data_IF_455400126047
#
_entry.id   IF_455400126047
#
_cell.length_a   1.000
_cell.length_b   1.000
_cell.length_c   1.000
_cell.angle_alpha   90.00
_cell.angle_beta   90.00
_cell.angle_gamma   90.00
#
_symmetry.space_group_name_H-M   'P 1'
#
loop_
_entity.id
_entity.type
_entity.pdbx_description
1 polymer ?
#
# COMPACT_ATOMS: atom_id res chain seq x y z
N UNK A 1 9.77 13.29 14.74
CA UNK A 1 8.20 13.18 15.35
C UNK A 1 7.23 11.99 14.89
N UNK A 2 6.99 10.99 15.45
CA UNK A 2 5.96 10.10 14.86
C UNK A 2 4.37 11.10 14.69
N UNK A 3 4.13 10.38 13.57
CA UNK A 3 2.47 10.86 12.98
C UNK A 3 2.04 9.27 13.43
N UNK A 4 0.97 9.70 14.71
CA UNK A 4 0.07 8.76 14.79
C UNK A 4 -1.18 8.23 13.91
N UNK A 5 -1.66 7.39 13.02
CA UNK A 5 -2.63 7.20 12.83
C UNK A 5 -4.01 7.05 14.11
N UNK A 6 -4.95 7.63 14.28
CA UNK A 6 -5.86 7.92 15.21
C UNK A 6 -6.86 7.34 14.80
N UNK A 7 -7.34 6.21 15.95
CA UNK A 7 -8.62 6.18 15.55
C UNK A 7 -10.02 6.48 16.26
N UNK A 8 -10.88 7.49 15.81
CA UNK A 8 -11.66 7.89 16.72
C UNK A 8 -13.10 7.99 15.86
N UNK A 9 -14.02 7.03 16.75
CA UNK A 9 -15.15 6.89 16.19
C UNK A 9 -15.46 6.25 14.89
N UNK A 10 -14.56 5.40 14.87
CA UNK A 10 -14.31 4.16 13.59
C UNK A 10 -13.60 5.08 11.98
N UNK A 11 -13.32 5.58 12.33
CA UNK A 11 -12.52 6.58 11.41
C UNK A 11 -11.08 6.97 11.42
N UNK A 12 -9.84 6.70 10.38
CA UNK A 12 -8.91 6.56 10.58
C UNK A 12 -8.12 8.23 10.74
N UNK A 13 -7.46 8.50 11.34
CA UNK A 13 -7.21 10.14 11.40
C UNK A 13 -5.58 10.38 11.79
N UNK A 14 -5.68 11.32 11.07
CA UNK A 14 -4.19 12.07 10.73
C UNK A 14 -3.93 13.53 11.78
N UNK A 15 -2.98 13.27 13.02
CA UNK A 15 -2.75 14.42 13.41
C UNK A 15 -1.61 15.62 12.75
N UNK A 16 -2.43 16.55 12.23
CA UNK A 16 -1.74 17.88 12.26
C UNK A 16 -0.93 19.23 13.39
N UNK A 17 -1.10 18.47 14.70
CA UNK A 17 -0.61 19.25 15.76
C UNK A 17 1.04 19.29 15.55
N UNK A 18 1.20 20.65 14.98
CA UNK A 18 2.38 20.97 15.17
C UNK A 18 2.11 22.67 14.97
N UNK A 19 2.79 23.58 15.95
CA UNK A 19 2.98 24.86 15.78
C UNK A 19 3.65 25.18 14.60
N UNK A 20 2.99 25.09 13.55
CA UNK A 20 3.82 25.67 12.08
C UNK A 20 4.30 27.02 11.47
N UNK A 21 4.09 28.14 12.54
CA UNK A 21 4.37 29.32 13.12
C UNK A 21 5.48 29.26 13.38
N UNK A 22 6.13 28.40 13.90
CA UNK A 22 7.29 28.33 14.81
C UNK A 22 8.35 27.38 14.22
N UNK A 23 7.74 26.62 13.43
CA UNK A 23 8.96 25.87 12.10
C UNK A 23 9.70 27.14 11.46
N UNK A 24 11.35 26.78 11.63
CA UNK A 24 11.81 27.72 11.33
C UNK A 24 12.08 27.14 9.53
N UNK A 25 11.16 27.63 8.08
CA UNK A 25 11.39 26.91 7.18
C UNK A 25 12.87 27.41 6.53
N UNK A 26 13.32 26.35 5.88
CA UNK A 26 14.44 26.48 4.72
C UNK A 26 14.57 28.05 3.84
N UNK A 27 15.06 28.60 4.02
CA UNK A 27 15.48 29.78 3.49
C UNK A 27 14.94 29.90 1.79
N UNK A 28 14.91 28.63 0.91
CA UNK A 28 15.27 28.06 -0.29
C UNK A 28 13.82 27.69 -0.15
N UNK A 29 13.49 27.12 0.42
CA UNK A 29 11.50 26.99 0.29
C UNK A 29 10.72 27.78 0.09
N UNK A 30 10.98 29.07 0.73
CA UNK A 30 9.54 30.31 0.95
C UNK A 30 9.29 30.61 -0.39
N UNK A 31 10.24 31.06 -1.34
CA UNK A 31 9.76 31.29 -2.69
C UNK A 31 9.11 30.54 -3.45
N UNK A 32 9.12 29.14 -3.32
CA UNK A 32 8.33 28.42 -3.69
C UNK A 32 7.18 28.20 -3.11
N UNK A 33 6.71 28.09 -1.91
CA UNK A 33 5.61 27.76 -1.12
C UNK A 33 4.86 29.63 -1.38
N UNK A 34 5.19 30.35 -1.40
CA UNK A 34 4.62 31.78 -1.93
C UNK A 34 4.16 31.69 -3.51
N UNK A 35 4.82 30.91 -4.07
CA UNK A 35 4.43 30.63 -5.55
C UNK A 35 3.56 29.90 -5.58
N UNK A 36 3.58 28.55 -4.93
CA UNK A 36 2.37 27.71 -4.48
C UNK A 36 1.19 27.96 -3.95
N UNK A 37 1.26 28.70 -3.63
CA UNK A 37 -0.04 29.73 -2.93
C UNK A 37 -1.19 30.14 -3.91
N UNK A 38 -0.86 30.47 -4.91
CA UNK A 38 -1.91 30.77 -6.11
C UNK A 38 -1.92 29.75 -7.41
N UNK A 39 -1.38 28.33 -6.80
CA UNK A 39 -1.40 27.63 -7.86
C UNK A 39 -2.53 26.49 -7.68
N UNK A 40 -3.21 26.59 -9.21
CA UNK A 40 -4.39 25.55 -8.99
C UNK A 40 -4.01 24.45 -9.50
N UNK A 41 -4.94 22.82 -9.39
CA UNK A 41 -4.11 21.82 -9.87
C UNK A 41 -3.56 20.95 -9.12
N UNK A 42 -2.95 19.96 -9.90
CA UNK A 42 -2.13 18.79 -9.02
C UNK A 42 -0.79 19.55 -9.18
N UNK A 43 -0.55 19.24 -7.78
CA UNK A 43 1.38 19.25 -7.28
C UNK A 43 1.54 18.29 -7.05
N UNK A 44 2.90 17.23 -7.96
CA UNK A 44 3.55 16.23 -7.38
C UNK A 44 4.74 16.71 -6.74
N UNK A 45 5.25 16.12 -5.29
CA UNK A 45 6.07 16.16 -4.74
C UNK A 45 7.11 15.12 -4.99
N UNK A 46 8.62 15.03 -5.52
CA UNK A 46 9.72 14.16 -6.02
C UNK A 46 10.44 14.48 -4.91
N UNK A 47 11.54 13.58 -4.63
CA UNK A 47 12.49 13.33 -4.53
C UNK A 47 12.74 11.65 -3.59
N UNK A 48 14.17 11.78 -2.94
CA UNK A 48 14.60 10.44 -2.08
C UNK A 48 13.68 9.81 -0.98
N UNK A 49 13.94 8.79 -0.11
CA UNK A 49 13.83 8.68 0.75
C UNK A 49 14.50 10.10 1.67
N UNK A 50 14.02 9.98 3.20
CA UNK A 50 14.63 11.15 3.39
C UNK A 50 14.90 12.42 2.81
N UNK A 51 14.56 12.81 2.30
CA UNK A 51 14.47 14.04 0.98
C UNK A 51 13.42 15.18 2.05
N UNK A 52 12.99 14.85 2.99
CA UNK A 52 11.98 16.00 3.41
C UNK A 52 10.51 16.64 2.55
N UNK A 53 10.11 15.55 1.34
CA UNK A 53 8.79 15.83 0.65
C UNK A 53 7.52 15.88 1.81
N UNK A 54 7.67 14.78 2.97
CA UNK A 54 6.28 14.97 3.84
C UNK A 54 6.27 16.34 4.52
N UNK A 55 7.29 16.69 4.99
CA UNK A 55 7.50 17.92 5.80
C UNK A 55 6.98 19.23 5.00
N UNK A 56 7.34 19.14 3.60
CA UNK A 56 7.26 20.30 2.41
C UNK A 56 5.82 20.53 2.16
N UNK A 57 5.18 19.37 2.09
CA UNK A 57 3.59 18.51 1.97
C UNK A 57 2.54 19.35 3.15
N UNK A 58 3.32 19.45 4.74
CA UNK A 58 3.13 19.51 5.70
C UNK A 58 2.70 21.16 5.60
N UNK A 59 3.81 21.74 5.23
CA UNK A 59 4.52 22.90 5.36
C UNK A 59 3.32 23.66 4.06
N UNK A 60 3.33 23.36 3.09
CA UNK A 60 2.12 23.62 1.79
C UNK A 60 0.80 23.66 2.52
N UNK A 61 0.72 22.61 2.85
CA UNK A 61 -0.90 22.56 3.22
C UNK A 61 -1.38 23.67 3.78
N UNK A 62 -0.76 23.64 4.94
CA UNK A 62 -1.10 24.83 6.41
C UNK A 62 -1.17 26.18 5.84
N UNK A 63 0.08 26.41 4.78
CA UNK A 63 -0.53 27.94 4.18
C UNK A 63 -1.32 28.25 3.41
N UNK A 64 -1.68 27.04 2.71
CA UNK A 64 -2.46 26.96 1.48
C UNK A 64 -3.89 27.02 1.91
N UNK A 65 -3.81 26.23 3.06
CA UNK A 65 -5.33 26.46 3.94
C UNK A 65 -5.55 27.72 4.56
N UNK A 66 -4.65 28.01 5.24
CA UNK A 66 -4.47 29.46 6.16
C UNK A 66 -4.98 30.53 4.89
N UNK A 67 -4.83 30.37 3.83
CA UNK A 67 -5.68 31.45 2.84
C UNK A 67 -6.93 31.15 2.13
N UNK A 68 -7.72 30.39 2.58
CA UNK A 68 -8.84 29.58 2.33
C UNK A 68 -8.95 28.29 1.04
N UNK A 69 -8.05 28.18 0.91
CA UNK A 69 -7.77 27.13 0.13
C UNK A 69 -8.25 25.76 0.31
N UNK A 70 -9.08 24.84 -0.58
CA UNK A 70 -9.92 23.67 -0.25
C UNK A 70 -8.56 22.18 -1.08
N UNK A 71 -8.09 21.98 0.07
CA UNK A 71 -6.77 21.04 -0.57
C UNK A 71 -7.21 19.35 -0.46
N UNK A 72 -6.41 18.93 -1.56
CA UNK A 72 -6.52 17.41 -1.62
C UNK A 72 -5.22 17.30 -1.28
N UNK A 73 -5.17 15.99 -0.49
CA UNK A 73 -3.46 15.18 -0.23
C UNK A 73 -3.68 13.87 -0.66
N UNK A 74 -3.14 13.16 -1.73
CA UNK A 74 -2.70 11.72 -1.91
C UNK A 74 -1.52 11.49 -1.43
N UNK A 75 -1.68 10.57 -0.40
CA UNK A 75 -0.18 9.43 0.07
C UNK A 75 0.07 8.67 -1.08
N UNK A 76 1.21 8.58 -1.37
CA UNK A 76 1.48 6.73 -2.43
C UNK A 76 3.06 6.72 -1.28
N UNK A 77 3.20 7.11 -0.53
CA UNK A 77 4.54 6.37 0.55
C UNK A 77 4.19 5.52 0.96
N UNK A 78 3.69 4.51 0.27
CA UNK A 78 3.64 2.78 0.76
C UNK A 78 4.32 2.25 1.95
N UNK A 79 5.45 2.86 1.96
CA UNK A 79 6.50 2.12 3.00
C UNK A 79 6.59 2.92 4.07
N UNK A 80 6.62 4.39 3.88
CA UNK A 80 6.38 5.20 5.27
C UNK A 80 5.48 5.91 4.83
N UNK A 81 4.15 5.60 5.09
CA UNK A 81 2.53 6.35 4.82
C UNK A 81 2.40 7.06 6.09
N UNK A 82 1.93 8.50 5.95
CA UNK A 82 1.34 9.24 6.67
C UNK A 82 0.15 9.28 6.76
N UNK A 83 -0.93 9.23 5.81
CA UNK A 83 -1.93 9.59 5.90
C UNK A 83 -3.02 8.05 6.20
N UNK A 84 -2.10 6.81 5.93
CA UNK A 84 -3.09 5.55 6.31
C UNK A 84 -1.56 4.51 6.74
N UNK A 85 -2.04 3.26 7.29
CA UNK A 85 -1.38 2.21 7.41
C UNK A 85 -0.20 2.42 6.27
N UNK A 86 0.83 0.95 6.60
CA UNK A 86 1.95 0.87 5.65
C UNK A 86 1.05 -0.24 5.28
N UNK A 87 1.69 -0.28 3.43
CA UNK A 87 0.98 -1.01 2.31
C UNK A 87 -0.16 -0.57 2.10
N UNK A 88 -0.64 0.72 1.97
CA UNK A 88 -1.88 1.36 1.33
C UNK A 88 -1.46 2.89 0.94
N UNK A 89 -2.57 3.36 0.26
CA UNK A 89 -2.22 4.92 -0.34
C UNK A 89 -3.67 5.57 -0.25
N UNK A 90 -3.32 6.37 0.59
CA UNK A 90 -4.76 7.34 1.20
C UNK A 90 -5.27 8.45 0.29
N UNK A 91 -6.41 8.72 0.39
CA UNK A 91 -6.58 10.36 0.04
C UNK A 91 -7.48 11.16 1.42
N UNK A 92 -7.11 11.82 1.60
CA UNK A 92 -8.36 13.57 2.38
C UNK A 92 -8.08 14.49 1.86
N UNK A 93 -9.06 15.24 1.98
CA UNK A 93 -8.77 16.94 1.97
C UNK A 93 -9.36 17.56 3.34
N UNK A 94 -8.39 18.54 3.33
CA UNK A 94 -7.88 19.52 3.93
C UNK A 94 -8.53 20.87 4.05
N UNK A 95 -9.34 21.46 4.89
CA UNK A 95 -10.22 22.87 5.23
C UNK A 95 -9.65 23.26 6.30
N UNK A 96 -9.48 24.71 6.85
CA UNK A 96 -9.51 25.41 7.93
C UNK A 96 -9.93 24.39 9.49
N UNK A 97 -11.37 23.55 8.98
CA UNK A 97 -11.67 23.60 10.56
C UNK A 97 -10.72 21.81 11.29
N UNK A 98 -10.51 21.04 9.12
CA UNK A 98 -10.03 20.23 9.78
C UNK A 98 -8.54 20.11 10.11
N UNK A 99 -8.12 21.51 10.11
CA UNK A 99 -6.22 21.85 9.86
C UNK A 99 -6.53 22.26 11.52
N UNK A 100 -7.64 22.54 12.26
CA UNK A 100 -7.36 23.85 13.58
C UNK A 100 -7.55 22.38 14.42
N UNK A 101 -8.38 21.76 14.07
CA UNK A 101 -9.14 20.29 14.69
C UNK A 101 -8.04 19.06 14.69
N UNK A 102 -6.90 19.46 14.01
CA UNK A 102 -5.95 18.66 13.96
C UNK A 102 -5.88 17.46 13.77
N UNK A 103 -6.91 17.19 12.96
CA UNK A 103 -7.23 15.06 12.54
C UNK A 103 -7.73 15.53 11.53
N UNK A 104 -7.09 14.90 10.51
CA UNK A 104 -7.58 14.53 9.26
C UNK A 104 -8.18 13.32 8.63
N UNK A 105 -9.48 12.83 8.24
CA UNK A 105 -9.87 11.24 8.29
C UNK A 105 -9.82 11.31 7.60
N UNK A 106 -9.32 10.16 6.80
CA UNK A 106 -8.66 9.13 5.70
C UNK A 106 -10.24 9.06 4.90
N UNK A 107 -10.36 10.01 3.70
CA UNK A 107 -11.41 9.74 2.91
C UNK A 107 -11.84 8.77 2.19
N UNK A 108 -10.73 8.43 1.15
CA UNK A 108 -10.39 6.67 0.78
C UNK A 108 -9.17 6.00 0.91
N UNK A 109 -9.22 4.64 0.92
CA UNK A 109 -7.57 4.33 0.76
C UNK A 109 -8.13 3.35 0.09
N UNK A 110 -6.95 3.16 -0.25
CA UNK A 110 -6.68 1.48 -1.40
C UNK A 110 -5.49 0.88 -0.91
N UNK A 111 -6.01 -0.39 -0.51
CA UNK A 111 -4.66 -1.59 -0.35
C UNK A 111 -4.04 -1.70 -1.49
N UNK A 112 -2.40 -2.04 -1.08
CA UNK A 112 -1.46 -2.37 -2.19
C UNK A 112 -0.91 -3.59 -1.67
N UNK A 113 -1.03 -3.77 -0.26
CA UNK A 113 -0.57 -5.02 0.37
C UNK A 113 1.16 -5.37 0.03
N UNK A 114 1.79 -4.73 -0.29
CA UNK A 114 3.08 -4.29 -0.48
C UNK A 114 3.82 -2.99 0.54
N UNK A 115 4.86 -3.32 1.03
CA UNK A 115 5.68 -1.95 1.23
C UNK A 115 6.92 -0.88 0.17
N UNK A 116 7.06 -1.45 -0.68
CA UNK A 116 7.69 -0.93 -2.59
C UNK A 116 6.34 -1.49 -3.64
N UNK A 117 6.73 -0.70 -4.30
CA UNK A 117 5.91 -0.54 -5.59
C UNK A 117 7.03 -1.64 -6.68
N UNK A 118 7.78 -1.91 -6.23
CA UNK A 118 9.12 -3.24 -7.07
C UNK A 118 7.94 -4.32 -6.46
N UNK A 119 8.12 -5.01 -8.05
CA UNK A 119 7.01 -6.26 -8.48
C UNK A 119 5.29 -5.64 -8.69
N UNK A 120 4.98 -4.73 -8.46
CA UNK A 120 3.33 -4.09 -8.44
C UNK A 120 2.81 -2.92 -8.97
N UNK A 121 4.25 -2.47 -9.58
CA UNK A 121 3.83 -1.06 -10.67
C UNK A 121 2.53 -1.12 -11.24
N UNK A 122 2.44 -1.96 -12.04
CA UNK A 122 1.10 -1.30 -12.94
C UNK A 122 0.06 -1.37 -11.88
N UNK A 123 -0.34 -1.91 -11.06
CA UNK A 123 -1.17 -2.36 -10.08
C UNK A 123 -1.14 -0.95 -9.31
N UNK A 124 0.15 -0.77 -8.92
CA UNK A 124 0.04 0.58 -8.27
C UNK A 124 -0.15 1.74 -8.90
N UNK A 125 0.19 2.13 -10.02
CA UNK A 125 -0.09 2.99 -10.70
C UNK A 125 -2.04 3.42 -11.15
N UNK A 126 -2.58 1.71 -11.26
CA UNK A 126 -3.74 1.75 -11.68
C UNK A 126 -4.61 2.49 -10.52
N UNK A 127 -4.15 2.03 -9.30
CA UNK A 127 -4.62 2.36 -7.80
C UNK A 127 -4.64 4.17 -7.80
N UNK A 128 -3.31 4.40 -8.17
CA UNK A 128 -2.94 5.77 -7.99
C UNK A 128 -4.00 6.83 -9.29
N UNK A 129 -4.14 6.03 -10.41
CA UNK A 129 -5.41 6.91 -10.90
C UNK A 129 -6.56 6.46 -10.61
N UNK A 130 -7.31 5.22 -10.53
CA UNK A 130 -8.10 5.77 -8.77
C UNK A 130 -8.48 6.36 -8.15
N UNK A 131 -7.56 6.78 -7.11
CA UNK A 131 -7.87 7.97 -6.28
C UNK A 131 -7.62 9.25 -6.81
N UNK A 132 -6.83 9.62 -8.12
CA UNK A 132 -6.65 10.73 -8.67
C UNK A 132 -8.28 11.05 -9.47
N UNK A 133 -8.99 9.98 -10.02
CA UNK A 133 -10.04 10.28 -10.61
C UNK A 133 -11.49 10.81 -9.55
N UNK A 134 -11.45 10.12 -8.30
CA UNK A 134 -12.27 10.45 -7.13
C UNK A 134 -11.42 11.89 -6.71
N UNK A 135 -10.50 12.09 -6.81
CA UNK A 135 -9.94 14.05 -6.59
C UNK A 135 -10.37 14.69 -7.39
N UNK A 136 -10.73 14.57 -8.63
CA UNK A 136 -11.31 15.25 -9.67
C UNK A 136 -12.50 15.81 -9.67
N UNK A 137 -13.68 15.03 -8.75
CA UNK A 137 -14.98 14.83 -8.68
C UNK A 137 -15.26 16.05 -7.36
N UNK A 138 -14.35 15.94 -6.41
CA UNK A 138 -14.21 17.35 -5.27
C UNK A 138 -14.03 18.56 -5.58
N UNK A 139 -14.39 19.45 -4.71
CA UNK A 139 -14.05 21.17 -5.05
C UNK A 139 -12.84 21.06 -4.26
N UNK A 140 -11.75 20.90 -4.75
CA UNK A 140 -10.56 20.84 -4.87
C UNK A 140 -9.93 22.16 -5.03
N UNK A 141 -9.12 23.03 -4.72
CA UNK A 141 -8.16 24.18 -5.23
C UNK A 141 -6.75 23.46 -5.94
N UNK A 142 -6.24 22.86 -5.07
CA UNK A 142 -4.16 22.11 -5.10
C UNK A 142 -4.91 20.64 -4.33
N UNK A 143 -4.29 20.12 -5.46
CA UNK A 143 -4.16 18.17 -4.99
C UNK A 143 -2.77 18.47 -5.03
N UNK A 144 -2.38 17.64 -3.92
CA UNK A 144 -0.87 17.81 -3.19
C UNK A 144 -0.55 16.39 -3.31
N UNK A 145 0.21 15.50 -3.86
CA UNK A 145 0.29 14.25 -4.27
C UNK A 145 2.06 13.84 -3.62
N UNK A 146 1.88 13.40 -2.26
CA UNK A 146 3.18 12.67 -1.71
C UNK A 146 3.70 11.34 -2.34
N UNK A 147 4.78 11.73 -2.26
CA UNK A 147 5.47 10.05 -3.71
C UNK A 147 6.65 9.57 -3.08
N UNK A 148 6.10 7.99 -3.40
CA UNK A 148 7.43 7.28 -2.78
C UNK A 148 8.67 7.68 -3.02
N UNK A 149 10.16 7.44 -1.90
CA UNK A 149 11.29 7.72 -2.68
C UNK A 149 12.19 7.00 -3.40
N UNK A 150 11.43 6.10 -4.34
CA UNK A 150 12.02 5.31 -5.58
C UNK A 150 12.06 6.34 -6.78
N UNK A 151 12.97 7.09 -6.89
CA UNK A 151 13.49 7.48 -7.94
C UNK A 151 14.06 7.31 -8.96
N UNK A 152 15.52 6.37 -8.23
CA UNK A 152 16.61 5.96 -9.30
C UNK A 152 16.49 4.64 -9.34
N UNK A 153 17.50 4.67 -10.82
CA UNK A 153 17.01 3.28 -11.85
C UNK A 153 16.20 3.30 -12.74
N UNK A 154 16.37 1.87 -13.16
CA UNK A 154 15.27 1.91 -14.53
C UNK A 154 13.65 2.41 -14.17
N UNK A 155 13.59 1.12 -13.37
CA UNK A 155 12.50 0.95 -12.43
C UNK A 155 11.93 2.53 -11.62
N UNK A 156 12.51 3.49 -10.66
CA UNK A 156 11.96 4.65 -10.35
C UNK A 156 12.07 5.30 -11.61
N UNK A 157 12.74 5.86 -12.53
CA UNK A 157 12.13 6.55 -13.73
C UNK A 157 11.25 6.18 -14.12
N UNK A 158 11.04 4.83 -14.52
CA UNK A 158 9.62 4.93 -15.32
C UNK A 158 8.69 4.99 -14.17
N UNK A 159 8.59 4.53 -12.83
CA UNK A 159 7.42 4.97 -12.33
C UNK A 159 7.04 5.84 -11.97
N UNK A 160 7.76 7.00 -12.00
CA UNK A 160 7.79 8.39 -11.71
C UNK A 160 7.24 9.36 -13.02
N UNK A 161 7.70 8.67 -14.45
CA UNK A 161 7.73 9.41 -15.32
C UNK A 161 6.42 8.83 -16.22
N UNK A 162 5.83 7.35 -14.90
CA UNK A 162 4.15 6.81 -16.06
C UNK A 162 3.31 7.42 -14.68
N UNK A 163 3.94 8.45 -13.78
CA UNK A 163 3.39 9.04 -12.70
C UNK A 163 2.49 10.40 -13.60
N UNK A 164 3.59 10.61 -13.69
CA UNK A 164 3.72 12.30 -14.20
C UNK A 164 2.88 12.61 -15.54
N UNK A 165 2.68 10.90 -16.67
CA UNK A 165 1.88 11.33 -17.60
C UNK A 165 0.44 10.59 -17.49
N UNK A 166 0.22 10.02 -16.60
CA UNK A 166 -1.22 9.42 -16.46
C UNK A 166 -1.82 11.05 -15.25
N UNK A 167 -1.22 11.32 -14.17
CA UNK A 167 -2.01 12.60 -13.76
C UNK A 167 -1.69 14.04 -14.28
N UNK A 168 -0.89 14.13 -15.19
CA UNK A 168 -0.51 15.40 -15.93
C UNK A 168 -0.99 16.77 -15.26
N UNK A 169 0.09 16.61 -14.22
CA UNK A 169 -0.17 18.09 -12.76
C UNK A 169 0.51 19.16 -13.56
N UNK A 170 0.14 20.32 -12.90
CA UNK A 170 0.17 21.74 -13.20
C UNK A 170 1.57 22.42 -12.60
N UNK A 171 2.58 21.05 -12.01
CA UNK A 171 3.78 21.73 -11.15
C UNK A 171 4.47 20.37 -10.57
N UNK A 172 5.67 19.96 -10.71
CA UNK A 172 6.79 19.16 -9.81
C UNK A 172 7.25 19.81 -9.45
N UNK A 173 7.52 19.54 -8.04
CA UNK A 173 8.45 20.18 -6.59
C UNK A 173 9.72 18.80 -6.66
N UNK A 174 10.44 18.82 -6.98
CA UNK A 174 11.72 18.74 -6.93
C UNK A 174 12.80 18.96 -6.06
N UNK A 175 12.44 17.77 -5.08
CA UNK A 175 13.74 17.70 -3.66
C UNK A 175 14.66 17.41 -3.75
N UNK A 176 16.05 17.43 -4.24
CA UNK A 176 17.15 16.94 -4.94
C UNK A 176 18.57 17.82 -4.44
N UNK A 177 19.69 17.15 -4.28
CA UNK A 177 20.83 17.56 -3.22
C UNK A 177 21.66 17.88 -4.65
N UNK A 178 21.93 16.64 -5.68
CA UNK A 178 22.27 17.07 -6.58
C UNK A 178 21.26 17.27 -8.06
N UNK A 179 21.95 15.89 -8.84
CA UNK A 179 21.18 16.21 -9.97
C UNK A 179 20.46 14.90 -10.62
N UNK A 180 20.39 14.37 -8.84
CA UNK A 180 19.04 12.71 -8.96
C UNK A 180 17.90 12.19 -9.49
N UNK A 181 17.55 13.57 -9.34
CA UNK A 181 15.87 13.43 -10.51
C UNK A 181 15.75 14.20 -12.02
N UNK A 182 16.96 14.76 -12.39
CA UNK A 182 16.88 15.18 -13.86
C UNK A 182 16.72 14.39 -15.06
N UNK A 183 17.18 12.91 -14.54
CA UNK A 183 16.66 11.06 -15.54
C UNK A 183 15.18 11.69 -15.71
N UNK A 184 14.13 11.93 -14.73
CA UNK A 184 12.92 12.01 -14.79
C UNK A 184 12.92 13.71 -15.26
N UNK A 185 12.85 14.58 -14.48
CA UNK A 185 12.29 15.80 -14.84
C UNK A 185 12.80 16.75 -16.18
N UNK A 186 14.18 15.94 -17.00
CA UNK A 186 14.52 16.58 -18.11
C UNK A 186 13.64 16.08 -19.24
N UNK A 187 12.61 15.11 -18.91
CA UNK A 187 12.07 14.67 -20.24
C UNK A 187 10.65 15.10 -20.25
N UNK A 188 10.11 16.00 -19.69
CA UNK A 188 8.84 16.94 -18.73
C UNK A 188 9.11 18.63 -19.08
N UNK A 189 10.77 18.82 -19.30
CA UNK A 189 10.91 20.75 -19.19
C UNK A 189 10.08 21.12 -20.79
N UNK A 190 10.01 20.53 -21.76
CA UNK A 190 9.43 21.15 -23.06
C UNK A 190 8.13 21.15 -23.02
N UNK A 191 7.28 20.88 -21.62
CA UNK A 191 5.73 21.12 -21.30
C UNK A 191 4.97 22.74 -20.78
N UNK A 192 4.86 23.10 -21.61
CA UNK A 192 4.42 24.30 -21.65
C UNK A 192 3.39 24.75 -20.64
N UNK A 193 2.50 23.78 -20.33
CA UNK A 193 1.52 23.93 -18.46
C UNK A 193 2.68 23.19 -17.48
N UNK A 194 3.39 22.93 -17.73
CA UNK A 194 4.18 22.27 -16.61
C UNK A 194 5.23 23.12 -15.99
N UNK A 195 5.44 23.54 -14.72
CA UNK A 195 5.93 24.05 -13.81
C UNK A 195 6.92 22.73 -13.02
N UNK A 196 8.29 23.53 -13.37
CA UNK A 196 9.27 22.42 -12.50
C UNK A 196 9.98 23.34 -11.82
N UNK A 197 9.93 22.86 -10.44
CA UNK A 197 10.32 23.27 -9.26
C UNK A 197 11.90 22.75 -8.64
N UNK A 198 12.74 23.04 -8.83
CA UNK A 198 14.06 22.59 -8.44
C UNK A 198 14.13 22.79 -6.81
N UNK A 199 14.28 22.49 -5.75
CA UNK A 199 14.38 22.61 -4.46
C UNK A 199 15.62 21.79 -3.88
N UNK A 200 16.53 22.39 -2.87
CA UNK A 200 17.02 21.60 -2.25
C UNK A 200 16.55 20.92 -0.82
N UNK A 201 16.94 20.01 -0.68
CA UNK A 201 16.20 19.13 0.80
C UNK A 201 16.91 20.24 1.97
N UNK A 202 16.26 19.88 3.01
CA UNK A 202 16.48 20.53 4.46
C UNK A 202 17.25 20.08 4.95
N UNK A 203 18.88 20.92 5.40
CA UNK A 203 20.42 20.55 5.93
C UNK A 203 19.95 19.18 7.12
N UNK A 204 19.40 19.86 7.92
CA UNK A 204 18.94 19.03 8.91
C UNK A 204 17.87 17.63 8.97
N UNK A 205 18.04 17.16 7.79
CA UNK A 205 17.42 15.88 7.58
C UNK A 205 18.11 14.29 8.23
N UNK A 206 17.74 14.24 9.20
CA UNK A 206 18.13 12.62 9.25
C UNK A 206 17.81 11.78 8.68
N UNK A 207 18.99 11.24 7.86
CA UNK A 207 18.64 9.81 6.89
C UNK A 207 18.47 8.80 7.73
N UNK A 208 17.38 8.44 7.63
CA UNK A 208 16.88 6.85 8.17
C UNK A 208 17.37 5.48 7.87
N UNK A 209 18.18 4.58 8.65
CA UNK A 209 18.40 3.27 8.03
C UNK A 209 17.40 2.67 7.59
N UNK A 210 17.62 1.51 7.05
CA UNK A 210 16.40 0.35 6.50
C UNK A 210 15.70 -0.03 8.12
N UNK A 211 16.62 -0.13 9.14
CA UNK A 211 16.45 -1.25 10.28
C UNK A 211 15.21 0.52 11.02
N UNK A 212 15.64 1.86 11.03
CA UNK A 212 14.58 2.83 11.56
C UNK A 212 13.16 2.85 10.91
N UNK A 213 13.40 2.61 9.23
CA UNK A 213 12.04 2.41 8.60
C UNK A 213 11.06 1.30 8.87
N UNK A 214 11.79 0.08 9.07
CA UNK A 214 11.18 -0.92 9.87
C UNK A 214 10.47 -0.51 11.22
N UNK A 215 11.28 -0.29 11.97
CA UNK A 215 10.77 -0.39 13.63
C UNK A 215 9.65 1.14 13.15
N UNK A 216 9.49 1.90 12.32
CA UNK A 216 8.47 2.96 12.74
C UNK A 216 7.45 1.97 11.80
N UNK A 217 7.67 1.80 10.72
CA UNK A 217 5.98 0.71 10.25
C UNK A 217 5.43 -0.47 11.19
N UNK A 218 6.20 -1.05 12.22
CA UNK A 218 5.69 -1.66 13.22
C UNK A 218 5.16 -1.37 14.13
N UNK A 219 5.45 -0.10 14.64
CA UNK A 219 4.93 1.48 15.63
C UNK A 219 3.67 1.13 15.05
N UNK A 220 3.38 1.21 13.58
CA UNK A 220 2.19 1.99 12.82
C UNK A 220 1.33 0.58 12.95
N UNK A 221 1.85 -0.35 12.79
CA UNK A 221 1.47 -1.40 12.64
C UNK A 221 0.90 -1.72 13.87
N UNK A 222 1.16 -1.84 15.16
CA UNK A 222 1.06 -1.85 16.32
C UNK A 222 -0.01 -1.21 16.92
N UNK A 223 -0.04 0.09 16.35
CA UNK A 223 -0.74 1.07 17.18
C UNK A 223 -2.35 0.73 16.49
N UNK A 224 -2.05 0.37 14.83
CA UNK A 224 -3.34 0.05 14.27
C UNK A 224 -3.86 -1.08 14.58
N UNK A 225 -3.53 -1.90 15.25
CA UNK A 225 -4.01 -3.20 15.57
C UNK A 225 -4.11 -3.53 16.87
N UNK A 226 -3.60 -2.66 17.56
CA UNK A 226 -3.81 -2.87 19.09
C UNK A 226 -5.31 -3.38 19.72
N UNK A 227 -6.39 -3.16 19.69
CA UNK A 227 -7.84 -2.97 19.56
C UNK A 227 -8.20 -4.65 18.57
N UNK A 228 -7.12 -5.34 17.98
CA UNK A 228 -8.19 -6.62 17.24
C UNK A 228 -8.20 -7.27 18.07
N UNK A 229 -9.60 -8.04 17.10
CA UNK A 229 -10.34 -9.14 18.00
C UNK A 229 -10.49 -10.11 16.92
N UNK A 230 -10.37 -11.73 17.03
CA UNK A 230 -10.22 -12.79 15.94
C UNK A 230 -11.89 -12.31 15.52
N UNK A 231 -11.88 -12.75 14.25
CA UNK A 231 -13.52 -12.52 13.85
C UNK A 231 -13.47 -14.01 12.68
N UNK A 232 -14.12 -14.92 12.18
CA UNK A 232 -14.39 -15.57 11.34
C UNK A 232 -15.46 -15.50 10.19
N UNK A 233 -14.78 -15.68 8.75
CA UNK A 233 -15.25 -15.30 7.58
C UNK A 233 -15.23 -16.61 6.88
N UNK A 234 -16.49 -17.05 5.88
CA UNK A 234 -16.73 -18.21 5.47
C UNK A 234 -16.27 -17.47 3.91
N UNK A 235 -15.41 -17.77 3.17
CA UNK A 235 -14.87 -17.77 2.08
C UNK A 235 -15.73 -18.57 1.21
N UNK A 236 -16.99 -19.01 1.33
CA UNK A 236 -18.03 -19.46 0.08
C UNK A 236 -18.60 -18.11 -0.02
N UNK A 237 -18.59 -17.12 0.64
CA UNK A 237 -20.16 -16.43 0.63
C UNK A 237 -18.61 -14.73 0.35
N UNK A 238 -17.74 -14.69 0.53
CA UNK A 238 -16.81 -13.52 0.61
C UNK A 238 -16.19 -13.65 -0.77
N UNK A 239 -15.48 -13.10 -1.96
CA UNK A 239 -14.92 -12.59 -2.94
C UNK A 239 -13.87 -12.44 -2.20
N UNK A 240 -12.69 -13.44 -2.48
CA UNK A 240 -11.08 -13.45 -2.08
C UNK A 240 -9.80 -13.06 -3.26
N UNK A 241 -9.50 -12.14 -3.14
CA UNK A 241 -8.72 -12.20 -4.20
C UNK A 241 -7.10 -11.69 -3.69
N UNK A 242 -6.67 -12.80 -4.29
CA UNK A 242 -4.74 -13.43 -3.92
C UNK A 242 -3.73 -12.68 -4.49
N UNK A 243 -3.29 -11.51 -4.52
CA UNK A 243 -1.87 -11.64 -5.33
C UNK A 243 -0.75 -12.53 -5.26
N UNK A 244 -0.52 -13.41 -4.12
CA UNK A 244 0.79 -14.18 -4.33
C UNK A 244 0.60 -15.19 -5.16
N UNK A 245 -0.36 -15.77 -5.66
CA UNK A 245 -0.96 -17.06 -6.55
C UNK A 245 -1.49 -16.44 -7.48
N UNK A 246 -2.79 -15.67 -7.57
CA UNK A 246 -3.88 -15.24 -8.29
C UNK A 246 -5.06 -16.79 -7.91
N UNK A 247 -5.00 -16.89 -6.88
CA UNK A 247 -5.98 -17.92 -6.24
C UNK A 247 -7.42 -17.38 -6.18
N UNK A 248 -8.20 -17.84 -6.76
CA UNK A 248 -9.51 -17.98 -6.97
C UNK A 248 -10.15 -18.50 -5.25
N UNK A 249 -9.90 -19.14 -4.35
CA UNK A 249 -10.02 -20.25 -3.49
C UNK A 249 -11.11 -20.59 -3.55
N UNK A 250 -11.59 -21.00 -4.97
CA UNK A 250 -12.43 -22.38 -5.38
C UNK A 250 -11.58 -23.94 -5.95
N UNK A 251 -11.53 -24.58 -5.21
CA UNK A 251 -10.82 -25.63 -5.30
C UNK A 251 -11.61 -26.54 -6.55
N UNK A 252 -10.29 -26.94 -7.40
CA UNK A 252 -10.23 -28.06 -8.14
C UNK A 252 -10.46 -29.45 -7.69
N UNK A 253 -11.79 -29.90 -7.68
CA UNK A 253 -11.90 -31.43 -7.25
C UNK A 253 -11.59 -32.40 -7.89
N UNK A 254 -11.19 -32.03 -9.41
CA UNK A 254 -10.38 -33.13 -9.92
C UNK A 254 -9.30 -33.54 -9.97
N UNK A 255 -8.63 -32.24 -9.72
CA UNK A 255 -6.93 -32.19 -9.33
C UNK A 255 -7.01 -32.43 -8.05
N UNK A 256 -7.54 -32.63 -7.10
CA UNK A 256 -7.62 -33.04 -5.69
C UNK A 256 -7.47 -34.66 -5.69
N UNK A 257 -8.68 -35.12 -6.53
CA UNK A 257 -8.82 -36.60 -6.64
C UNK A 257 -7.96 -37.34 -7.02
N UNK A 258 -7.24 -36.50 -8.48
CA UNK A 258 -6.53 -37.21 -8.92
C UNK A 258 -4.83 -37.63 -8.28
N UNK A 259 -4.90 -36.28 -7.41
CA UNK A 259 -3.44 -36.19 -6.89
C UNK A 259 -3.52 -37.18 -5.56
N UNK A 260 -4.60 -37.53 -5.03
CA UNK A 260 -4.91 -38.51 -3.67
C UNK A 260 -4.89 -39.66 -4.23
N UNK A 261 -5.55 -40.24 -5.40
CA UNK A 261 -5.42 -41.43 -6.14
C UNK A 261 -4.29 -41.96 -7.03
N UNK A 262 -3.81 -41.16 -7.62
CA UNK A 262 -2.18 -41.50 -8.05
C UNK A 262 -0.34 -40.75 -7.39
N UNK A 263 -0.72 -39.80 -6.51
CA UNK A 263 0.68 -39.92 -5.95
C UNK A 263 0.32 -39.88 -4.37
N UNK A 264 -0.90 -40.29 -3.87
CA UNK A 264 -0.69 -40.56 -2.32
C UNK A 264 -0.44 -39.42 -1.62
N UNK A 265 -1.21 -38.02 -1.99
CA UNK A 265 -0.40 -36.67 -1.04
C UNK A 265 -2.17 -36.36 -0.92
N UNK A 266 -2.39 -35.65 -0.03
CA UNK A 266 -3.12 -35.68 0.52
C UNK A 266 -3.88 -33.86 0.65
N UNK A 267 -3.70 -33.13 -0.71
CA UNK A 267 -4.39 -31.72 -0.95
C UNK A 267 -5.89 -31.57 -0.08
N UNK A 268 -5.51 -30.57 0.65
CA UNK A 268 -7.29 -30.11 1.05
C UNK A 268 -7.58 -28.75 0.48
N UNK A 269 -6.76 -28.84 -0.97
CA UNK A 269 -7.02 -27.39 -2.15
C UNK A 269 -5.92 -27.92 -3.14
N UNK A 270 -6.35 -27.59 -4.71
CA UNK A 270 -6.05 -27.00 -5.50
C UNK A 270 -6.57 -26.79 -6.36
N UNK A 271 -5.54 -25.43 -7.04
CA UNK A 271 -5.84 -24.79 -8.33
C UNK A 271 -5.01 -25.12 -9.46
N UNK A 272 -5.44 -24.83 -10.67
CA UNK A 272 -4.91 -24.47 -11.98
C UNK A 272 -4.61 -23.22 -12.29
N UNK A 273 -3.99 -22.52 -12.14
CA UNK A 273 -3.95 -21.25 -12.42
C UNK A 273 -2.86 -21.04 -13.99
N UNK A 274 -3.41 -20.92 -15.18
CA UNK A 274 -2.55 -21.03 -16.06
C UNK A 274 -1.84 -22.14 -16.26
N UNK A 275 -0.37 -22.09 -16.35
CA UNK A 275 0.20 -23.50 -16.65
C UNK A 275 0.94 -23.75 -15.17
N UNK A 276 0.61 -23.25 -13.82
CA UNK A 276 1.28 -23.60 -12.64
C UNK A 276 -0.18 -23.97 -12.13
N UNK A 277 0.05 -25.15 -10.79
CA UNK A 277 -0.73 -25.65 -10.04
C UNK A 277 -0.04 -25.43 -8.72
N UNK A 278 -0.78 -24.77 -7.40
CA UNK A 278 -0.95 -24.74 -6.39
C UNK A 278 -1.73 -25.31 -5.58
N UNK A 279 -1.17 -26.80 -5.11
CA UNK A 279 -1.65 -27.91 -3.79
C UNK A 279 -1.14 -26.99 -2.23
N UNK A 280 -2.48 -27.32 -1.44
CA UNK A 280 -2.85 -26.78 -0.43
C UNK A 280 -2.82 -28.34 0.36
N UNK A 281 -1.48 -28.83 0.96
CA UNK A 281 -1.36 -29.85 1.76
C UNK A 281 -1.79 -29.85 3.13
N UNK A 282 -2.67 -31.17 3.40
CA UNK A 282 -2.56 -31.22 5.20
C UNK A 282 -1.49 -31.13 5.95
N UNK A 283 -0.60 -30.70 6.80
CA UNK A 283 0.61 -31.10 7.12
C UNK A 283 0.58 -32.17 7.48
N UNK A 284 1.73 -33.00 6.91
CA UNK A 284 2.38 -33.97 6.63
C UNK A 284 3.08 -34.18 7.97
N UNK A 285 3.04 -35.47 8.34
CA UNK A 285 4.27 -36.41 8.83
C UNK A 285 5.48 -36.32 8.43
N UNK A 286 6.01 -36.36 7.24
CA UNK A 286 6.99 -36.53 6.68
C UNK A 286 6.78 -35.07 5.46
N UNK A 287 7.70 -34.31 4.97
CA UNK A 287 7.51 -33.82 3.50
C UNK A 287 7.67 -34.59 2.72
N UNK A 288 6.94 -34.36 1.54
CA UNK A 288 7.35 -35.36 0.14
C UNK A 288 8.53 -35.28 -0.62
N UNK A 289 9.21 -35.97 -0.86
CA UNK A 289 10.03 -36.28 -1.68
C UNK A 289 9.72 -35.06 -3.56
N UNK A 290 11.01 -34.63 -3.71
CA UNK A 290 10.82 -33.46 -4.93
C UNK A 290 10.11 -34.33 -6.30
N UNK A 291 10.57 -35.77 -6.09
CA UNK A 291 10.51 -36.61 -7.14
C UNK A 291 8.75 -36.83 -7.66
N UNK A 292 7.83 -36.76 -6.54
CA UNK A 292 6.33 -36.80 -6.64
C UNK A 292 6.06 -35.84 -7.22
N UNK A 293 6.22 -34.08 -7.02
CA UNK A 293 5.38 -33.15 -7.66
C UNK A 293 6.53 -32.77 -9.15
N UNK A 294 8.14 -33.37 -9.23
CA UNK A 294 7.93 -33.50 -10.61
C UNK A 294 7.12 -34.14 -11.55
N UNK A 295 6.96 -35.13 -10.68
CA UNK A 295 5.74 -36.74 -11.68
C UNK A 295 4.01 -36.10 -11.45
N UNK A 296 3.41 -35.26 -10.81
CA UNK A 296 2.39 -34.32 -10.90
C UNK A 296 2.54 -33.69 -12.32
N UNK A 297 3.54 -32.46 -12.33
CA UNK A 297 3.77 -31.78 -13.14
C UNK A 297 3.48 -32.92 -14.54
N UNK A 298 4.32 -33.59 -14.76
CA UNK A 298 4.26 -34.20 -15.77
C UNK A 298 2.91 -34.82 -16.49
N UNK A 299 2.64 -35.44 -15.14
CA UNK A 299 0.74 -35.57 -15.22
C UNK A 299 -0.54 -34.81 -15.56
N UNK A 300 0.34 -33.66 -14.86
CA UNK A 300 -1.27 -32.84 -14.91
C UNK A 300 -0.71 -31.76 -16.67
N UNK A 301 0.67 -31.62 -17.03
CA UNK A 301 0.96 -31.36 -17.97
C UNK A 301 1.34 -29.71 -18.02
N UNK A 302 1.67 -29.21 -16.64
CA UNK A 302 2.12 -27.77 -16.34
C UNK A 302 3.59 -27.40 -15.88
N UNK A 303 3.75 -26.52 -16.06
CA UNK A 303 4.99 -26.04 -15.99
C UNK A 303 5.64 -25.98 -14.84
N UNK A 304 5.07 -25.42 -13.73
CA UNK A 304 5.25 -25.36 -12.27
C UNK A 304 4.01 -26.01 -11.46
N UNK A 305 5.02 -26.68 -10.46
CA UNK A 305 3.79 -27.11 -9.31
C UNK A 305 4.14 -26.45 -8.16
N UNK A 306 3.00 -25.42 -7.27
CA UNK A 306 3.59 -24.82 -5.88
C UNK A 306 3.27 -25.73 -4.81
N UNK A 307 3.80 -26.21 -3.86
CA UNK A 307 3.24 -26.43 -2.57
C UNK A 307 3.45 -25.91 -1.27
N UNK A 308 2.41 -25.63 -0.85
CA UNK A 308 2.08 -24.80 0.33
C UNK A 308 1.92 -25.60 1.67
N UNK A 309 1.77 -25.04 2.82
CA UNK A 309 0.66 -25.65 3.69
C UNK A 309 -0.72 -24.57 4.24
N UNK A 310 -1.55 -24.95 4.80
CA UNK A 310 -2.13 -23.65 5.31
C UNK A 310 -1.98 -22.72 6.61
N UNK A 311 -1.00 -23.12 7.41
CA UNK A 311 0.12 -22.39 8.01
C UNK A 311 0.84 -21.17 6.87
N UNK A 312 1.25 -21.39 6.03
CA UNK A 312 1.99 -20.12 4.95
C UNK A 312 1.24 -19.37 4.84
N UNK A 313 -0.45 -18.86 4.88
CA UNK A 313 -0.84 -17.74 5.15
C UNK A 313 -0.92 -16.77 6.47
N UNK A 314 -0.49 -17.89 7.02
CA UNK A 314 -0.55 -17.09 8.83
C UNK A 314 0.26 -15.98 8.75
N UNK A 315 -0.38 -14.88 9.49
CA UNK A 315 -0.14 -13.46 9.66
C UNK A 315 0.28 -12.13 8.30
N UNK A 316 -0.27 -13.17 6.79
CA UNK A 316 -0.54 -12.31 6.29
C UNK A 316 -1.28 -11.02 6.13
N UNK A 317 -0.90 -9.63 6.05
CA UNK A 317 -1.53 -8.75 5.65
C UNK A 317 -2.72 -8.56 4.57
N UNK A 318 -4.02 -8.40 4.99
CA UNK A 318 -5.33 -8.10 4.13
C UNK A 318 -6.25 -6.82 3.87
N UNK A 319 -6.76 -6.38 3.13
CA UNK A 319 -7.74 -5.89 3.53
C UNK A 319 -9.09 -6.29 3.07
N UNK A 320 -10.23 -5.37 3.51
CA UNK A 320 -11.55 -5.56 3.65
C UNK A 320 -11.99 -4.61 2.27
N UNK A 321 -12.28 -5.06 1.39
CA UNK A 321 -12.80 -3.96 0.57
C UNK A 321 -14.83 -3.86 0.36
N UNK A 322 -14.57 -2.69 -0.08
CA UNK A 322 -15.84 -2.33 -0.12
C UNK A 322 -16.48 -3.02 -1.79
N UNK A 323 -17.74 -2.70 -1.90
CA UNK A 323 -17.69 -3.04 -3.61
C UNK A 323 -17.54 -2.33 -5.05
N UNK A 324 -17.26 -0.89 -4.60
CA UNK A 324 -16.61 0.10 -4.98
C UNK A 324 -15.23 0.01 -5.25
N UNK A 325 -14.50 -1.29 -4.39
CA UNK A 325 -12.94 -1.45 -4.21
C UNK A 325 -12.01 -0.76 -3.65
N UNK A 326 -12.60 0.14 -2.65
CA UNK A 326 -12.08 0.80 -1.65
C UNK A 326 -11.59 0.23 -0.30
N UNK A 327 -10.50 -0.09 0.18
CA UNK A 327 -10.09 -0.67 1.83
C UNK A 327 -10.82 0.16 3.24
N UNK A 328 -11.68 -0.62 3.21
CA UNK A 328 -12.62 0.08 4.50
C UNK A 328 -11.67 -0.48 5.98
N UNK A 329 -10.50 -1.07 5.63
CA UNK A 329 -9.21 -1.38 6.95
C UNK A 329 -8.87 -2.63 6.59
N UNK A 330 -7.21 -2.91 7.27
CA UNK A 330 -6.76 -3.73 7.14
C UNK A 330 -7.30 -4.88 7.87
N UNK A 331 -6.62 -5.89 7.83
CA UNK A 331 -6.63 -7.24 8.50
C UNK A 331 -5.32 -8.10 8.50
N UNK A 332 -5.19 -9.31 9.91
CA UNK A 332 -4.42 -10.15 9.33
C UNK A 332 -4.84 -11.90 9.83
N UNK A 333 -4.54 -12.57 8.74
CA UNK A 333 -4.73 -13.73 8.38
C UNK A 333 -4.14 -14.48 10.12
N UNK A 334 -5.25 -15.37 10.44
CA UNK A 334 -4.47 -15.90 11.38
C UNK A 334 -4.34 -17.45 11.42
N UNK A 335 -5.31 -18.38 10.98
CA UNK A 335 -5.74 -19.17 10.03
C UNK A 335 -6.15 -19.05 9.40
N UNK A 336 -6.49 -20.09 8.54
CA UNK A 336 -7.19 -20.65 6.97
C UNK A 336 -7.55 -22.22 6.92
N UNK A 337 -8.94 -22.50 7.33
CA UNK A 337 -9.65 -23.86 7.00
C UNK A 337 -9.70 -24.29 5.95
N UNK A 338 -9.30 -24.68 5.24
CA UNK A 338 -9.62 -25.38 3.39
C UNK A 338 -11.06 -26.51 3.99
N UNK A 339 -11.04 -27.31 4.09
CA UNK A 339 -12.29 -28.30 4.54
C UNK A 339 -13.70 -27.07 5.06
N UNK A 340 -13.35 -26.28 6.04
CA UNK A 340 -14.51 -25.75 6.80
C UNK A 340 -14.64 -24.53 5.63
N UNK A 341 -14.06 -23.96 4.48
CA UNK A 341 -14.14 -23.21 3.80
C UNK A 341 -13.91 -21.98 4.51
N UNK A 342 -13.61 -21.25 5.67
CA UNK A 342 -13.12 -20.40 6.90
C UNK A 342 -11.89 -19.62 6.64
N UNK A 343 -11.41 -18.56 6.94
CA UNK A 343 -10.55 -17.65 7.27
C UNK A 343 -10.83 -16.75 8.52
N UNK A 344 -9.67 -17.12 9.59
CA UNK A 344 -9.83 -16.47 10.96
C UNK A 344 -8.99 -15.72 10.91
N UNK A 345 -9.45 -14.16 11.10
CA UNK A 345 -8.33 -12.90 11.15
C UNK A 345 -8.54 -12.38 12.37
N UNK A 346 -7.45 -11.25 12.31
CA UNK A 346 -7.47 -10.30 13.75
C UNK A 346 -7.47 -9.13 12.90
N UNK A 347 -8.79 -8.32 13.63
CA UNK A 347 -9.79 -7.27 12.73
C UNK A 347 -9.73 -6.01 13.44
N UNK A 348 -9.54 -4.44 13.78
CA UNK A 348 -9.71 -3.93 14.14
C UNK A 348 -11.33 -3.84 15.12
N UNK A 349 -11.26 -3.79 16.14
CA UNK A 349 -12.74 -3.50 16.34
C UNK A 349 -13.59 -2.66 15.94
N UNK A 350 -13.39 -1.76 15.14
CA UNK A 350 -13.62 -0.59 14.62
C UNK A 350 -14.09 -1.01 13.12
N UNK A 351 -13.50 -1.70 12.42
CA UNK A 351 -14.16 -2.23 11.15
C UNK A 351 -15.98 -3.45 11.56
N UNK A 352 -16.41 -3.21 10.59
CA UNK A 352 -17.66 -4.00 10.48
C UNK A 352 -17.69 -5.41 9.71
N UNK A 353 -17.70 -6.35 9.74
CA UNK A 353 -17.53 -7.33 9.24
C UNK A 353 -19.05 -7.52 8.31
N UNK A 354 -20.11 -6.63 7.94
CA UNK A 354 -20.94 -6.36 7.17
C UNK A 354 -20.42 -5.40 6.30
N UNK A 355 -19.57 -4.58 6.35
CA UNK A 355 -19.24 -3.76 4.99
C UNK A 355 -18.36 -3.86 4.35
N UNK A 356 -18.06 -5.26 3.46
CA UNK A 356 -17.39 -5.53 2.97
C UNK A 356 -17.38 -6.47 2.01
N UNK A 357 -17.19 -6.90 0.94
CA UNK A 357 -17.83 -7.65 -0.03
C UNK A 357 -16.33 -8.38 -0.56
N UNK A 358 -15.28 -7.84 -0.47
CA UNK A 358 -13.95 -8.85 -1.11
C UNK A 358 -12.81 -8.77 0.30
N UNK A 359 -12.00 -9.45 0.14
CA UNK A 359 -10.69 -10.18 0.95
C UNK A 359 -9.61 -9.84 0.02
N UNK A 360 -9.00 -8.59 0.28
CA UNK A 360 -7.67 -8.73 -0.66
C UNK A 360 -6.23 -9.18 0.03
N UNK A 361 -5.67 -10.31 -0.35
CA UNK A 361 -4.66 -10.90 0.82
C UNK A 361 -3.19 -9.66 0.06
N UNK A 362 -2.09 -9.31 0.69
CA UNK A 362 -1.12 -8.58 0.51
C UNK A 362 -0.09 -9.70 0.36
N UNK A 363 1.12 -9.37 0.42
CA UNK A 363 2.40 -10.11 0.47
C UNK A 363 3.04 -9.60 1.87
N UNK A 364 2.74 -8.73 2.91
CA UNK A 364 3.43 -8.06 3.73
C UNK A 364 2.95 -9.33 5.06
N UNK A 365 3.91 -9.36 5.68
CA UNK A 365 3.76 -10.48 7.17
C UNK A 365 3.50 -9.53 7.99
N UNK A 366 2.58 -9.94 9.13
CA UNK A 366 2.71 -8.50 10.08
C UNK A 366 2.13 -9.30 10.99
N UNK A 367 2.37 -9.70 12.12
CA UNK A 367 2.50 -10.08 13.85
C UNK A 367 1.19 -9.26 14.23
N UNK A 368 -0.08 -9.32 15.25
CA UNK A 368 -0.76 -8.53 15.64
C UNK A 368 -0.11 -7.72 16.40
N UNK A 369 0.98 -7.80 17.45
CA UNK A 369 1.87 -6.87 17.71
C UNK A 369 2.61 -5.74 17.09
N UNK A 370 2.09 -6.06 15.52
CA UNK A 370 3.10 -5.03 14.71
C UNK A 370 4.28 -5.54 13.96
N UNK A 371 5.32 -6.78 14.85
CA UNK A 371 6.31 -7.34 14.54
C UNK A 371 5.97 -7.37 13.17
N UNK A 372 6.99 -6.92 11.69
CA UNK A 372 6.98 -7.58 10.54
C UNK A 372 7.61 -8.81 10.02
N UNK A 373 7.42 -9.86 9.85
CA UNK A 373 8.29 -10.83 9.46
C UNK A 373 8.10 -10.96 7.90
N UNK A 374 9.53 -11.65 7.81
CA UNK A 374 10.00 -11.82 6.14
C UNK A 374 9.04 -12.74 5.45
N UNK A 375 9.03 -12.43 4.33
CA UNK A 375 8.06 -13.07 3.36
C UNK A 375 8.65 -14.58 2.93
N UNK A 376 7.75 -15.70 3.50
CA UNK A 376 7.72 -17.10 2.99
C UNK A 376 7.71 -17.43 1.22
N UNK A 377 8.81 -17.59 0.84
CA UNK A 377 9.08 -17.99 -0.80
C UNK A 377 8.52 -19.72 -0.45
N UNK A 378 7.24 -19.64 -1.54
CA UNK A 378 6.92 -21.03 -1.43
C UNK A 378 7.84 -21.93 -2.03
N UNK A 379 7.52 -23.23 -1.78
CA UNK A 379 7.96 -24.22 -1.97
C UNK A 379 7.50 -24.44 -3.81
N UNK A 380 8.45 -24.25 -5.23
CA UNK A 380 8.58 -24.62 -6.32
C UNK A 380 8.68 -25.31 -6.63
N UNK A 381 8.19 -26.72 -7.48
CA UNK A 381 8.80 -27.48 -8.79
C UNK A 381 8.50 -27.52 -10.12
#
# INVERSE_FOLDING_TARGET
MLIFVERVRGKEMVNFNNNYDELAMPGDWIPIVQKLQSQDGTVIVLGKSDSGKTSLIKLLTYFLVKRNRNIGIIDLDIGQSTLGPPATIAMSTVDKKKLKDGNIPIEHMLFIGMISPVGCIDRFLDRICKLYSISQKKKIDTLIVDTTGLVMGSIGIYLKSSLINRINPAALVALQSAQELEPILSQFESRPSLQIYRIKPCQNIVQRSWRDRKLRREKQFCHYFRDSRTREVDFTTTTIRDFNFGLSFCSDNDIVDTIKQKFALEPVYAEKIQNTVVLILQEPQSIPGKDIFINIKKHLQVEQVISIFPHWFQYFLISFNTADGFSNGLGIIKNIDFEKKKITIYMPGSISAENFSEIELGQVRVKPDGTELPYNEPVKF
#
